data_IF_957499190685
#
_entry.id   IF_957499190685
#
_cell.length_a   1.000
_cell.length_b   1.000
_cell.length_c   1.000
_cell.angle_alpha   90.00
_cell.angle_beta   90.00
_cell.angle_gamma   90.00
#
_symmetry.space_group_name_H-M   'P 1'
#
loop_
_entity.id
_entity.type
_entity.pdbx_description
1 polymer ?
#
# COMPACT_ATOMS: atom_id res chain seq x y z
N UNK A 1 10.49 13.48 16.76
CA UNK A 1 9.22 13.74 15.81
C UNK A 1 9.77 13.32 14.53
N UNK A 2 8.99 12.15 14.14
CA UNK A 2 9.19 11.49 12.92
C UNK A 2 8.98 12.90 12.06
N UNK A 3 9.86 13.18 10.51
CA UNK A 3 9.78 13.78 9.81
C UNK A 3 8.65 13.49 8.54
N UNK A 4 8.37 12.68 8.36
CA UNK A 4 7.45 12.24 7.56
C UNK A 4 6.07 12.21 7.74
N UNK A 5 5.51 13.26 7.09
CA UNK A 5 3.94 14.04 7.10
C UNK A 5 3.02 12.43 6.48
N UNK A 6 3.94 12.16 5.48
CA UNK A 6 3.08 10.91 4.70
C UNK A 6 4.19 9.94 4.13
N UNK A 7 3.94 8.96 4.66
CA UNK A 7 4.72 7.54 3.84
C UNK A 7 4.13 6.94 2.36
N UNK A 8 4.61 7.78 1.34
CA UNK A 8 4.04 7.09 0.15
C UNK A 8 4.95 7.91 -1.13
N UNK A 9 4.98 7.42 -2.00
CA UNK A 9 6.34 8.51 -3.07
C UNK A 9 6.04 7.31 -4.30
N UNK A 10 6.60 8.56 -5.50
CA UNK A 10 6.51 7.49 -6.47
C UNK A 10 7.82 7.81 -7.22
N UNK A 11 7.82 6.53 -7.78
CA UNK A 11 9.20 6.65 -8.75
C UNK A 11 9.31 6.16 -10.15
N UNK A 12 9.94 7.69 -11.02
CA UNK A 12 9.96 7.54 -12.34
C UNK A 12 11.02 6.24 -12.76
N UNK A 13 10.87 5.34 -13.54
CA UNK A 13 12.14 4.51 -14.32
C UNK A 13 11.87 5.52 -15.30
N UNK A 14 13.35 5.05 -15.66
CA UNK A 14 14.07 4.90 -16.55
C UNK A 14 13.99 3.78 -17.69
N UNK A 15 13.10 3.94 -18.53
CA UNK A 15 12.91 2.54 -19.06
C UNK A 15 13.90 2.80 -20.99
N UNK A 16 14.62 1.31 -21.08
CA UNK A 16 14.86 1.41 -22.35
C UNK A 16 14.00 1.88 -24.29
N UNK A 17 14.72 2.36 -25.00
CA UNK A 17 14.18 2.45 -26.41
C UNK A 17 12.87 3.38 -26.31
N UNK A 18 13.01 4.81 -25.32
CA UNK A 18 11.41 5.52 -25.35
C UNK A 18 10.32 4.76 -25.05
N UNK A 19 10.11 3.57 -24.37
CA UNK A 19 9.19 3.09 -24.05
C UNK A 19 8.96 3.80 -22.31
N UNK A 20 8.26 2.66 -21.79
CA UNK A 20 7.64 3.02 -20.58
C UNK A 20 7.14 1.48 -19.76
N UNK A 21 7.62 1.16 -18.55
CA UNK A 21 7.11 0.05 -18.04
C UNK A 21 5.99 -0.54 -18.00
N UNK A 22 4.81 -0.07 -18.11
CA UNK A 22 3.46 0.21 -17.91
C UNK A 22 3.47 -0.03 -19.84
N UNK A 23 3.86 0.02 -20.94
CA UNK A 23 3.69 -0.66 -22.00
C UNK A 23 4.01 -2.21 -22.26
N UNK A 24 4.88 -2.23 -21.16
CA UNK A 24 5.47 -4.31 -21.40
C UNK A 24 4.02 -4.95 -20.07
N UNK A 25 4.49 -4.38 -18.36
CA UNK A 25 3.40 -4.68 -17.85
C UNK A 25 1.89 -4.13 -16.99
N UNK A 26 1.29 -2.93 -18.06
CA UNK A 26 0.29 -2.37 -18.12
C UNK A 26 0.55 -1.48 -16.10
N UNK A 27 -0.20 -0.95 -15.91
CA UNK A 27 -0.59 -0.08 -14.64
C UNK A 27 -2.20 -0.99 -14.09
N UNK A 28 -1.89 -0.36 -12.85
CA UNK A 28 -3.46 -0.33 -11.91
C UNK A 28 -4.07 1.23 -11.96
N UNK A 29 -5.35 1.42 -11.63
CA UNK A 29 -5.58 2.45 -11.44
C UNK A 29 -5.35 3.21 -9.92
N UNK A 30 -6.48 4.00 -9.53
CA UNK A 30 -6.12 3.91 -8.10
C UNK A 30 -7.00 4.58 -7.33
N UNK A 31 -7.36 4.58 -6.54
CA UNK A 31 -8.70 5.05 -5.66
C UNK A 31 -8.20 6.23 -4.60
N UNK A 32 -8.42 7.63 -4.51
CA UNK A 32 -8.43 8.74 -3.50
C UNK A 32 -9.91 8.96 -2.60
N UNK A 33 -10.98 8.54 -2.61
CA UNK A 33 -11.71 8.70 -1.62
C UNK A 33 -12.14 6.70 -1.70
N UNK A 34 -11.97 6.51 -0.54
CA UNK A 34 -12.46 5.16 -0.02
C UNK A 34 -13.17 5.23 0.71
N UNK A 35 -14.71 4.21 1.11
CA UNK A 35 -15.70 3.85 1.82
C UNK A 35 -15.10 3.99 3.04
N UNK A 36 -15.83 5.20 4.29
CA UNK A 36 -15.84 4.71 5.51
C UNK A 36 -16.44 2.94 5.97
N UNK A 37 -15.81 2.88 7.32
CA UNK A 37 -15.63 0.95 7.81
C UNK A 37 -15.02 0.31 7.04
N UNK A 38 -15.67 -1.06 6.95
CA UNK A 38 -14.64 -2.45 6.43
C UNK A 38 -14.66 -1.88 4.74
N UNK A 39 -13.82 -2.52 4.33
CA UNK A 39 -13.10 -2.46 2.87
C UNK A 39 -12.69 -3.56 2.59
N UNK A 40 -13.05 -5.08 1.39
CA UNK A 40 -12.63 -5.62 0.97
C UNK A 40 -11.05 -5.40 0.51
N UNK A 41 -9.77 -6.11 0.45
CA UNK A 41 -8.48 -5.10 0.26
C UNK A 41 -7.74 -6.39 -0.04
N UNK A 42 -7.48 -6.44 -1.36
CA UNK A 42 -5.87 -7.62 -1.44
C UNK A 42 -4.67 -6.70 -1.11
N UNK A 43 -3.58 -7.63 -0.76
CA UNK A 43 -2.73 -7.00 -0.35
C UNK A 43 -1.48 -8.06 -0.86
N UNK A 44 -0.62 -6.93 -1.43
CA UNK A 44 0.69 -7.58 -1.78
C UNK A 44 2.32 -7.12 -1.22
N UNK A 45 3.02 -8.00 -1.16
CA UNK A 45 4.31 -7.37 -0.50
C UNK A 45 5.15 -8.92 -0.78
N UNK A 46 6.80 -8.37 -0.28
CA UNK A 46 7.43 -9.19 -0.67
C UNK A 46 8.61 -9.26 0.50
N UNK A 47 8.07 -9.89 1.95
CA UNK A 47 8.74 -9.98 3.03
C UNK A 47 9.92 -10.65 2.54
N UNK A 48 10.72 -10.61 3.35
CA UNK A 48 12.21 -11.19 3.35
C UNK A 48 12.82 -11.75 4.73
N UNK A 49 11.86 -12.37 5.51
CA UNK A 49 11.67 -12.44 6.84
C UNK A 49 10.45 -13.29 7.59
N UNK A 50 10.59 -14.29 8.49
CA UNK A 50 9.80 -14.66 9.28
C UNK A 50 8.82 -13.88 10.41
N UNK A 51 9.03 -12.37 10.26
CA UNK A 51 8.03 -11.65 11.57
C UNK A 51 6.76 -11.90 10.65
N UNK A 52 6.09 -11.95 9.34
CA UNK A 52 4.90 -10.89 9.22
C UNK A 52 3.75 -12.39 8.83
N UNK A 53 2.74 -12.18 8.87
CA UNK A 53 1.46 -13.02 8.96
C UNK A 53 0.61 -13.51 7.67
N UNK A 54 1.54 -13.35 6.42
CA UNK A 54 1.30 -13.73 5.61
C UNK A 54 1.53 -15.49 5.52
N UNK A 55 -0.13 -16.08 5.29
CA UNK A 55 -0.12 -16.97 5.34
C UNK A 55 0.39 -17.80 3.75
N UNK A 56 0.85 -19.29 3.65
CA UNK A 56 1.37 -19.86 2.67
C UNK A 56 2.23 -19.07 1.71
N UNK A 57 3.72 -18.40 2.03
CA UNK A 57 4.19 -17.11 1.50
C UNK A 57 5.96 -18.18 1.73
N UNK A 58 6.62 -17.91 1.04
CA UNK A 58 8.62 -18.47 1.62
C UNK A 58 8.74 -16.87 2.07
N UNK A 59 8.47 -16.03 2.00
CA UNK A 59 9.13 -14.86 2.90
C UNK A 59 10.56 -14.77 2.43
N UNK A 60 10.92 -15.10 1.52
CA UNK A 60 12.02 -14.86 0.98
C UNK A 60 12.64 -13.62 0.18
N UNK A 61 12.14 -12.76 0.11
CA UNK A 61 12.14 -11.31 -0.56
C UNK A 61 12.15 -11.82 -1.87
N UNK A 62 12.07 -12.52 -2.62
CA UNK A 62 11.46 -12.97 -3.98
C UNK A 62 10.28 -13.65 -4.50
N UNK A 63 9.43 -14.36 -3.84
CA UNK A 63 8.27 -14.23 -4.22
C UNK A 63 7.43 -13.44 -3.40
N UNK A 64 6.16 -12.94 -4.24
CA UNK A 64 5.40 -12.48 -3.88
C UNK A 64 4.05 -13.20 -2.83
N UNK A 65 4.07 -12.58 -1.82
CA UNK A 65 2.91 -13.15 -0.66
C UNK A 65 1.70 -12.23 -1.15
N UNK A 66 0.57 -12.71 -0.48
CA UNK A 66 -0.72 -12.07 -0.71
C UNK A 66 -1.74 -12.12 0.33
N UNK A 67 -2.69 -11.41 0.82
CA UNK A 67 -3.26 -11.55 1.97
C UNK A 67 -4.49 -11.08 1.59
N UNK A 68 -5.86 -11.42 1.54
CA UNK A 68 -7.45 -10.66 1.46
C UNK A 68 -8.05 -10.65 2.36
N UNK A 69 -8.15 -9.85 2.73
CA UNK A 69 -9.77 -9.59 3.99
C UNK A 69 -9.94 -8.11 4.04
N UNK A 70 -10.86 -7.44 4.70
CA UNK A 70 -11.16 -6.23 4.65
C UNK A 70 -10.08 -5.33 5.40
N UNK A 71 -10.14 -4.32 5.18
CA UNK A 71 -9.33 -2.97 5.98
C UNK A 71 -10.32 -2.72 6.62
N UNK A 72 -9.64 -1.53 7.70
CA UNK A 72 -11.09 -1.05 8.49
C UNK A 72 -9.97 0.62 8.91
N UNK A 73 -11.23 1.14 9.24
CA UNK A 73 -10.75 2.53 9.80
C UNK A 73 -10.30 2.23 11.37
N UNK A 74 -9.37 3.06 11.55
CA UNK A 74 -8.42 3.33 13.48
C UNK A 74 -9.67 4.20 13.94
N UNK A 75 -10.00 3.48 14.95
CA UNK A 75 -11.31 4.21 15.90
C UNK A 75 -10.71 5.79 16.26
N UNK A 76 -11.99 6.38 16.45
CA UNK A 76 -12.07 7.75 17.19
C UNK A 76 -11.09 8.12 17.98
N UNK A 77 -10.93 7.40 18.91
CA UNK A 77 -10.29 7.44 20.22
C UNK A 77 -8.29 7.29 20.21
N UNK A 78 -8.08 7.15 19.17
CA UNK A 78 -6.68 7.15 18.81
C UNK A 78 -6.35 8.37 17.91
N UNK A 79 -4.69 8.94 18.08
CA UNK A 79 -4.26 10.15 17.99
C UNK A 79 -4.19 10.02 16.35
N UNK A 80 -5.03 10.97 15.58
CA UNK A 80 -4.63 10.98 13.99
C UNK A 80 -5.22 9.84 13.20
N UNK A 81 -6.22 9.23 13.90
CA UNK A 81 -6.80 8.13 13.39
C UNK A 81 -7.32 7.98 11.63
N UNK A 82 -7.72 9.35 11.44
CA UNK A 82 -8.10 10.00 9.88
C UNK A 82 -7.25 9.19 9.49
N UNK A 83 -5.59 9.43 9.84
CA UNK A 83 -4.45 9.61 8.39
C UNK A 83 -4.05 8.14 8.17
N UNK A 84 -4.73 6.86 8.53
CA UNK A 84 -4.25 5.47 8.61
C UNK A 84 -5.70 4.74 8.15
N UNK A 85 -5.44 3.86 7.22
CA UNK A 85 -6.38 2.81 7.23
C UNK A 85 -5.08 1.81 7.61
N UNK A 86 -6.06 0.42 8.09
CA UNK A 86 -5.32 -0.62 8.99
C UNK A 86 -5.87 -2.17 8.20
N UNK A 87 -4.90 -3.04 8.39
CA UNK A 87 -5.21 -4.33 7.65
C UNK A 87 -5.23 -5.07 9.35
N UNK A 88 -5.90 -6.35 9.56
CA UNK A 88 -5.60 -6.95 10.49
C UNK A 88 -4.44 -8.34 10.58
N UNK A 89 -3.49 -8.23 9.75
CA UNK A 89 -2.01 -8.80 9.55
C UNK A 89 -0.82 -7.80 9.39
N UNK A 90 0.51 -8.35 10.12
CA UNK A 90 1.82 -7.93 9.95
C UNK A 90 1.99 -8.28 8.48
N UNK A 91 2.65 -7.19 7.25
CA UNK A 91 2.77 -8.03 6.23
C UNK A 91 4.40 -7.84 6.77
N UNK A 92 4.98 -7.88 7.35
CA UNK A 92 6.56 -8.82 7.26
C UNK A 92 7.56 -7.39 6.91
N UNK A 93 8.75 -7.59 7.02
CA UNK A 93 9.64 -7.04 6.99
C UNK A 93 9.96 -7.03 5.56
N UNK A 94 10.23 -6.45 4.35
CA UNK A 94 10.65 -5.82 3.08
C UNK A 94 9.11 -5.63 2.63
N UNK A 95 8.08 -5.85 2.86
CA UNK A 95 6.64 -5.51 2.37
C UNK A 95 6.13 -4.11 2.26
N UNK A 96 7.06 -3.36 3.09
CA UNK A 96 6.75 -1.54 2.51
C UNK A 96 6.93 -1.16 1.40
N UNK A 97 5.46 -0.16 1.13
CA UNK A 97 5.69 0.52 -0.32
C UNK A 97 4.55 -1.16 -1.28
N UNK A 98 4.58 -2.11 -0.49
CA UNK A 98 3.47 -2.91 -1.16
C UNK A 98 2.12 -2.78 -1.76
N UNK A 99 1.50 -2.82 -2.62
CA UNK A 99 -0.32 -1.95 -2.90
C UNK A 99 -1.15 -2.68 -2.39
N UNK A 100 -2.41 -2.04 -1.95
CA UNK A 100 -3.54 -2.56 -1.21
C UNK A 100 -4.79 -2.14 -2.65
N UNK A 101 -5.20 -3.23 -2.58
CA UNK A 101 -6.36 -2.96 -3.94
C UNK A 101 -7.35 -2.91 -3.63
N UNK A 102 -8.41 -2.36 -3.94
CA UNK A 102 -9.67 -2.49 -3.67
C UNK A 102 -10.39 -3.18 -5.36
N UNK A 103 -11.50 -3.98 -5.44
CA UNK A 103 -12.41 -4.52 -6.44
C UNK A 103 -10.98 -5.36 -7.53
N UNK A 104 -10.12 -6.03 -6.71
CA UNK A 104 -9.29 -6.78 -7.23
C UNK A 104 -9.68 -8.14 -7.88
N UNK A 105 -9.57 -8.11 -9.27
CA UNK A 105 -9.63 -9.29 -10.20
C UNK A 105 -8.68 -10.35 -10.21
N UNK A 106 -8.54 -11.35 -9.71
CA UNK A 106 -7.38 -12.23 -10.15
C UNK A 106 -7.47 -12.56 -11.36
N UNK A 107 -8.39 -13.05 -12.09
CA UNK A 107 -8.24 -13.37 -13.84
C UNK A 107 -7.70 -12.67 -14.42
N UNK A 108 -7.97 -10.91 -14.23
CA UNK A 108 -7.62 -10.12 -14.99
C UNK A 108 -6.28 -9.30 -14.23
N UNK A 109 -6.08 -9.81 -13.00
CA UNK A 109 -5.01 -8.76 -12.08
C UNK A 109 -5.02 -7.39 -12.64
N UNK A 110 -6.52 -6.88 -12.24
CA UNK A 110 -6.98 -5.87 -11.93
C UNK A 110 -7.36 -5.25 -11.10
N UNK A 111 -7.16 -3.54 -10.53
CA UNK A 111 -7.80 -3.56 -9.67
C UNK A 111 -7.57 -1.69 -9.50
N UNK A 112 -7.99 -1.34 -8.07
CA UNK A 112 -7.51 -0.33 -8.22
C UNK A 112 -6.43 -0.09 -6.59
N UNK A 113 -5.20 0.55 -7.06
CA UNK A 113 -4.25 0.95 -5.39
C UNK A 113 -5.13 2.07 -4.93
N UNK A 114 -5.65 1.94 -3.13
CA UNK A 114 -6.09 2.46 -2.75
C UNK A 114 -5.27 2.90 -1.20
N UNK A 115 -3.48 2.28 -1.37
CA UNK A 115 -3.43 2.54 -0.09
C UNK A 115 -1.65 1.87 -0.49
N UNK A 116 -0.55 2.04 0.48
CA UNK A 116 0.23 1.03 0.20
C UNK A 116 0.80 0.25 2.02
N UNK A 117 1.38 -0.35 2.06
CA UNK A 117 2.22 -1.05 3.51
C UNK A 117 3.06 0.02 3.87
N UNK A 118 3.03 0.78 4.53
CA UNK A 118 3.56 2.10 5.39
C UNK A 118 4.71 0.78 6.64
N UNK A 119 3.55 -0.32 7.67
CA UNK A 119 3.85 -1.08 8.68
C UNK A 119 2.99 -0.92 10.10
N UNK A 120 3.74 -1.62 10.94
CA UNK A 120 3.19 -1.49 12.23
C UNK A 120 3.38 -0.10 12.54
N UNK A 121 1.94 0.74 13.21
CA UNK A 121 1.93 1.77 14.48
C UNK A 121 2.19 1.09 15.63
N UNK A 122 2.82 1.88 16.07
CA UNK A 122 3.24 1.23 17.31
C UNK A 122 2.21 2.14 18.63
N UNK A 123 1.95 2.07 19.96
CA UNK A 123 1.63 2.01 21.15
C UNK A 123 1.06 3.94 20.71
N UNK A 124 -0.54 4.20 20.44
CA UNK A 124 -1.55 3.24 21.17
C UNK A 124 -2.57 2.21 19.84
N UNK A 125 -1.29 1.98 18.93
CA UNK A 125 -1.80 1.22 18.31
C UNK A 125 -2.16 -0.35 18.15
N UNK A 126 -2.90 -0.81 17.88
CA UNK A 126 -2.38 -2.27 17.47
C UNK A 126 -1.25 -2.56 16.62
N UNK A 127 -0.41 -3.42 17.33
CA UNK A 127 0.55 -3.81 17.73
C UNK A 127 0.92 -5.38 16.13
N UNK A 128 -0.20 -5.53 15.77
CA UNK A 128 -0.18 -6.80 15.09
C UNK A 128 -0.73 -6.25 13.84
N UNK A 129 -1.11 -4.92 13.75
CA UNK A 129 -1.96 -4.80 12.63
C UNK A 129 -0.93 -3.66 11.46
N UNK A 130 -1.24 -3.95 10.14
CA UNK A 130 -0.44 -3.01 9.21
C UNK A 130 -0.85 -1.90 8.53
N UNK A 131 -0.51 -0.58 8.57
CA UNK A 131 -1.33 0.60 8.17
C UNK A 131 -0.32 0.76 7.00
N UNK A 132 -1.46 1.23 6.53
CA UNK A 132 -1.45 2.53 5.10
C UNK A 132 -1.87 4.03 5.88
N UNK A 133 -0.94 4.97 5.18
CA UNK A 133 -1.28 6.21 5.10
C UNK A 133 -2.32 6.95 3.66
N UNK A 134 -3.40 7.51 4.61
CA UNK A 134 -4.74 7.78 3.68
C UNK A 134 -3.77 8.75 2.67
N UNK A 135 -4.60 9.03 1.39
CA UNK A 135 -4.27 9.61 0.36
C UNK A 135 -4.94 10.95 0.61
N UNK A 136 -4.56 12.06 0.49
CA UNK A 136 -5.26 13.31 0.01
C UNK A 136 -5.01 14.22 -1.37
N UNK A 137 -6.08 13.97 -1.73
CA UNK A 137 -6.10 14.45 -3.29
C UNK A 137 -5.11 15.26 -4.00
N UNK A 138 -4.84 16.26 -3.05
CA UNK A 138 -4.38 17.49 -3.12
C UNK A 138 -2.49 17.14 -3.07
N UNK A 139 -2.13 16.42 -2.22
CA UNK A 139 -0.82 16.15 -1.88
C UNK A 139 -0.29 14.39 -2.48
N UNK A 140 -1.25 13.68 -3.23
CA UNK A 140 -1.66 12.97 -3.81
C UNK A 140 -1.02 13.39 -5.11
N UNK A 141 -1.80 14.14 -6.11
CA UNK A 141 -1.89 14.81 -7.31
C UNK A 141 -0.87 15.53 -7.48
N UNK A 142 -0.29 16.10 -6.57
CA UNK A 142 0.96 16.91 -7.07
C UNK A 142 2.19 16.48 -6.55
N UNK A 143 2.16 15.84 -6.16
CA UNK A 143 3.52 14.44 -5.94
C UNK A 143 3.58 13.83 -7.38
N UNK A 144 2.61 12.87 -7.44
CA UNK A 144 2.53 11.97 -9.28
C UNK A 144 2.76 13.04 -10.44
N UNK A 145 2.56 14.55 -10.39
CA UNK A 145 2.57 15.36 -11.03
C UNK A 145 4.03 15.51 -11.05
N UNK A 146 4.98 15.88 -9.91
CA UNK A 146 5.96 16.07 -9.67
C UNK A 146 7.13 15.03 -10.46
N UNK A 147 6.38 13.83 -9.95
CA UNK A 147 7.00 13.08 -10.53
C UNK A 147 7.16 12.32 -11.83
N UNK A 148 5.78 12.84 -12.50
CA UNK A 148 5.82 12.39 -13.58
C UNK A 148 6.61 13.45 -14.44
N UNK A 149 6.46 14.81 -14.04
CA UNK A 149 7.51 15.59 -14.95
C UNK A 149 8.94 16.10 -14.27
N UNK A 150 9.55 15.47 -13.75
CA UNK A 150 10.92 15.17 -12.85
C UNK A 150 11.39 15.02 -14.69
N UNK A 151 12.76 15.18 -14.62
CA UNK A 151 13.44 14.75 -16.15
C UNK A 151 14.64 13.89 -15.44
#
# INVERSE_FOLDING_TARGET
QDATRFDYGFIKFYYPEGRKLQDDTGAFDYDLVIPQGNVPTTVFGYPHDNSGGFVNCSKDGQHLCQWQRDSFDFPSTLPNYEWYRGINVDVGYGSSGGPWLRNYDPNTNAGNVMGISHGILYEPYPDTSTASWAWHQDDFTTLLEYAENSQ
#
